data_IF_092155826021
#
_entry.id   IF_092155826021
#
_cell.length_a   1.000
_cell.length_b   1.000
_cell.length_c   1.000
_cell.angle_alpha   90.00
_cell.angle_beta   90.00
_cell.angle_gamma   90.00
#
_symmetry.space_group_name_H-M   'P 1'
#
loop_
_entity.id
_entity.type
_entity.pdbx_description
1 polymer ?
#
# COMPACT_ATOMS: atom_id res chain seq x y z
N UNK A 1 16.35 -2.93 -38.86
CA UNK A 1 17.00 -2.37 -38.54
C UNK A 1 16.52 -0.85 -37.39
N UNK A 2 16.03 -0.93 -36.25
CA UNK A 2 15.68 0.16 -35.49
C UNK A 2 16.45 -0.24 -35.10
N UNK A 3 17.31 0.79 -34.68
CA UNK A 3 18.32 0.51 -33.28
C UNK A 3 17.31 0.83 -31.46
N UNK A 4 16.62 -0.51 -31.48
CA UNK A 4 16.43 -0.37 -29.68
C UNK A 4 17.32 -0.40 -29.05
N UNK A 5 17.35 1.30 -28.60
CA UNK A 5 18.62 1.38 -27.62
C UNK A 5 17.69 1.56 -26.20
N UNK A 6 18.19 0.47 -25.73
CA UNK A 6 17.71 0.03 -24.83
C UNK A 6 17.90 0.84 -23.02
N UNK A 7 19.23 2.10 -23.55
CA UNK A 7 19.04 2.96 -22.51
C UNK A 7 17.83 3.99 -22.44
N UNK A 8 17.12 4.08 -23.93
CA UNK A 8 15.77 5.14 -23.48
C UNK A 8 14.78 4.36 -23.07
N UNK A 9 14.26 2.99 -22.56
CA UNK A 9 13.33 2.57 -22.25
C UNK A 9 13.90 2.16 -20.58
N UNK A 10 14.90 1.88 -20.74
CA UNK A 10 15.57 1.59 -19.19
C UNK A 10 15.60 3.42 -18.37
N UNK A 11 15.55 4.38 -19.09
CA UNK A 11 15.78 5.43 -18.25
C UNK A 11 14.17 5.97 -18.08
N UNK A 12 12.92 5.43 -18.51
CA UNK A 12 11.39 5.72 -18.35
C UNK A 12 11.19 4.66 -16.85
N UNK A 13 11.86 3.50 -17.12
CA UNK A 13 11.59 2.41 -15.91
C UNK A 13 12.12 3.22 -14.61
N UNK A 14 13.72 3.69 -14.81
CA UNK A 14 13.93 4.41 -13.35
C UNK A 14 13.27 6.21 -13.09
N UNK A 15 12.05 6.94 -14.05
CA UNK A 15 11.94 7.89 -13.84
C UNK A 15 10.61 7.23 -12.91
N UNK A 16 9.86 6.56 -14.07
CA UNK A 16 8.33 5.29 -13.18
C UNK A 16 8.63 5.09 -11.96
N UNK A 17 9.79 4.96 -11.50
CA UNK A 17 9.97 4.05 -10.31
C UNK A 17 10.31 5.05 -9.11
N UNK A 18 10.93 6.50 -9.91
CA UNK A 18 11.70 7.45 -9.02
C UNK A 18 10.40 8.16 -8.69
N UNK A 19 9.30 8.35 -9.58
CA UNK A 19 8.23 9.21 -9.29
C UNK A 19 7.30 8.50 -8.08
N UNK A 20 7.17 7.23 -8.56
CA UNK A 20 6.67 6.06 -7.43
C UNK A 20 7.26 6.61 -5.59
N UNK A 21 8.37 6.54 -5.68
CA UNK A 21 9.30 6.22 -4.54
C UNK A 21 8.85 7.81 -3.69
N UNK A 22 9.30 8.92 -4.53
CA UNK A 22 9.02 10.57 -4.26
C UNK A 22 7.64 10.63 -4.11
N UNK A 23 6.47 9.80 -4.61
CA UNK A 23 5.14 10.42 -4.53
C UNK A 23 4.67 9.86 -2.97
N UNK A 24 4.79 8.91 -2.85
CA UNK A 24 4.64 7.67 -1.79
C UNK A 24 5.56 8.25 -0.52
N UNK A 25 6.84 8.62 -0.63
CA UNK A 25 7.06 8.95 0.39
C UNK A 25 7.08 10.14 1.15
N UNK A 26 6.99 11.01 -0.30
CA UNK A 26 6.02 12.67 0.38
C UNK A 26 4.59 12.57 0.73
N UNK A 27 3.89 11.43 0.17
CA UNK A 27 2.19 10.83 1.12
C UNK A 27 2.59 10.90 2.33
N UNK A 28 3.06 9.35 2.53
CA UNK A 28 3.75 9.33 4.05
C UNK A 28 4.10 10.49 4.94
N UNK A 29 5.03 11.18 4.09
CA UNK A 29 6.00 12.57 5.43
C UNK A 29 4.04 13.07 5.36
N UNK A 30 3.43 13.58 4.33
CA UNK A 30 2.27 14.84 4.48
C UNK A 30 1.44 13.77 5.88
N UNK A 31 0.96 12.52 5.79
CA UNK A 31 0.20 12.13 6.29
C UNK A 31 0.41 11.38 7.66
N UNK A 32 2.07 11.15 7.68
CA UNK A 32 2.17 10.63 9.60
C UNK A 32 2.28 9.17 9.50
N UNK A 33 3.05 8.44 9.93
CA UNK A 33 2.85 7.30 10.43
C UNK A 33 1.45 6.53 11.23
N UNK A 34 1.17 7.35 11.71
CA UNK A 34 -0.58 6.84 12.46
C UNK A 34 -1.42 6.92 11.62
N UNK A 35 -1.21 7.81 10.41
CA UNK A 35 -2.65 7.98 9.41
C UNK A 35 -1.98 6.33 8.46
N UNK A 36 -1.06 6.45 8.39
CA UNK A 36 -0.75 5.34 6.84
C UNK A 36 -0.97 3.85 8.14
N UNK A 37 -0.49 3.69 9.05
CA UNK A 37 -0.44 2.36 9.79
C UNK A 37 -1.98 2.29 10.18
N UNK A 38 -3.05 3.04 10.65
CA UNK A 38 -4.23 3.46 10.91
C UNK A 38 -5.11 2.52 9.44
N UNK A 39 -4.63 3.50 8.24
CA UNK A 39 -5.38 2.57 7.46
C UNK A 39 -5.00 1.38 7.06
N UNK A 40 -3.98 0.88 7.14
CA UNK A 40 -3.82 -1.07 6.96
C UNK A 40 -4.57 -1.35 8.11
N UNK A 41 -4.32 -0.99 9.12
CA UNK A 41 -5.09 -2.02 10.30
C UNK A 41 -6.54 -1.84 9.93
N UNK A 42 -7.13 -0.50 9.33
CA UNK A 42 -9.00 -0.58 9.46
C UNK A 42 -8.91 -1.47 8.23
N UNK A 43 -8.33 -1.85 6.99
CA UNK A 43 -8.56 -2.64 5.90
C UNK A 43 -8.60 -3.80 6.47
N UNK A 44 -7.38 -4.41 6.63
CA UNK A 44 -7.92 -5.71 7.70
C UNK A 44 -8.85 -6.30 8.52
N UNK A 45 -8.73 -4.94 9.63
CA UNK A 45 -10.15 -5.05 10.52
C UNK A 45 -11.78 -5.08 9.81
N UNK A 46 -11.93 -4.19 8.96
CA UNK A 46 -12.97 -4.82 8.63
C UNK A 46 -13.06 -5.53 7.53
N UNK A 47 -11.92 -5.89 6.67
CA UNK A 47 -12.18 -7.70 5.79
C UNK A 47 -12.90 -8.42 6.84
N UNK A 48 -11.79 -8.42 8.10
CA UNK A 48 -12.23 -9.89 9.49
C UNK A 48 -13.35 -9.79 9.83
N UNK A 49 -14.15 -8.21 9.67
CA UNK A 49 -15.37 -8.39 10.58
C UNK A 49 -16.43 -8.45 9.88
N UNK A 50 -16.62 -7.75 8.73
CA UNK A 50 -17.09 -7.98 7.30
C UNK A 50 -17.64 -9.05 7.14
N UNK A 51 -16.56 -10.32 7.10
CA UNK A 51 -16.37 -11.55 7.29
C UNK A 51 -17.33 -12.30 7.76
N UNK A 52 -16.99 -12.00 9.32
CA UNK A 52 -17.31 -13.17 10.20
C UNK A 52 -18.44 -12.46 11.20
N UNK A 53 -18.70 -11.20 11.13
CA UNK A 53 -19.88 -10.63 12.12
C UNK A 53 -20.91 -9.92 11.39
N UNK A 54 -21.43 -9.84 10.16
CA UNK A 54 -22.26 -9.30 9.66
C UNK A 54 -23.67 -9.65 9.96
N UNK A 55 -23.71 -11.46 10.11
CA UNK A 55 -25.00 -11.44 10.17
C UNK A 55 -25.42 -11.63 11.64
N UNK A 56 -24.26 -11.47 12.73
CA UNK A 56 -24.53 -10.87 14.44
C UNK A 56 -24.99 -9.80 14.26
N UNK A 57 -23.91 -8.96 13.61
CA UNK A 57 -24.66 -7.40 13.48
C UNK A 57 -26.17 -7.17 13.16
N UNK A 58 -26.88 -7.46 12.20
CA UNK A 58 -28.18 -7.72 11.63
C UNK A 58 -29.24 -8.23 12.46
N UNK A 59 -28.78 -9.47 13.19
CA UNK A 59 -29.34 -9.82 14.29
C UNK A 59 -29.83 -9.13 15.39
N UNK A 60 -28.73 -8.61 15.78
CA UNK A 60 -28.27 -7.26 16.98
C UNK A 60 -29.55 -5.71 16.68
N UNK A 61 -29.24 -5.30 15.63
CA UNK A 61 -30.01 -4.17 15.30
C UNK A 61 -31.07 -4.43 14.48
N UNK A 62 -31.41 -5.82 13.83
CA UNK A 62 -32.89 -6.23 13.66
C UNK A 62 -34.57 -5.74 14.62
N UNK A 63 -34.25 -5.86 15.76
CA UNK A 63 -35.33 -5.45 16.83
C UNK A 63 -35.64 -3.83 16.74
N UNK A 64 -34.81 -2.90 16.38
CA UNK A 64 -34.80 -1.54 16.21
C UNK A 64 -35.18 -0.89 14.57
N UNK A 65 -34.05 -1.64 13.63
CA UNK A 65 -34.09 -1.57 12.14
C UNK A 65 -34.08 -2.57 11.75
N UNK A 66 -35.15 -2.99 10.43
CA UNK A 66 -34.80 -4.36 9.88
C UNK A 66 -34.43 -3.61 8.58
N UNK A 67 -32.93 -4.31 8.41
CA UNK A 67 -32.00 -4.14 7.08
C UNK A 67 -32.10 -5.58 6.77
N UNK A 68 -32.24 -6.00 5.36
CA UNK A 68 -31.12 -6.84 4.30
C UNK A 68 -29.75 -7.06 4.72
N UNK A 69 -29.20 -8.05 4.37
CA UNK A 69 -28.20 -8.19 4.48
C UNK A 69 -26.96 -7.02 4.01
N UNK A 70 -27.06 -7.11 2.54
CA UNK A 70 -26.46 -5.89 2.54
C UNK A 70 -26.94 -4.21 3.07
N UNK A 71 -27.66 -4.06 3.04
CA UNK A 71 -27.91 -2.36 4.13
C UNK A 71 -27.13 -2.88 5.50
N UNK A 72 -27.30 -3.91 5.89
CA UNK A 72 -26.61 -4.10 7.30
C UNK A 72 -25.03 -4.48 6.98
N UNK A 73 -24.57 -4.91 6.35
CA UNK A 73 -23.08 -4.92 5.60
C UNK A 73 -22.36 -3.28 5.60
N UNK A 74 -23.15 -2.47 4.90
CA UNK A 74 -22.71 -1.15 4.71
C UNK A 74 -22.94 -0.27 5.93
N UNK A 75 -24.25 -0.60 6.66
CA UNK A 75 -24.48 0.25 8.13
C UNK A 75 -22.92 0.14 8.99
N UNK A 76 -22.64 -1.32 8.81
CA UNK A 76 -21.51 -1.73 9.82
C UNK A 76 -20.04 -1.42 9.81
N UNK A 77 -19.95 -2.08 8.02
CA UNK A 77 -18.92 -1.19 7.33
C UNK A 77 -18.53 0.27 7.72
N UNK A 78 -19.99 1.49 7.48
CA UNK A 78 -19.63 2.70 7.76
C UNK A 78 -19.39 2.92 9.64
N UNK A 79 -19.81 2.20 10.27
CA UNK A 79 -19.57 2.29 12.07
C UNK A 79 -18.40 1.97 12.38
N UNK A 80 -17.85 0.80 11.60
CA UNK A 80 -16.22 0.86 11.83
C UNK A 80 -15.33 1.19 11.06
N UNK A 81 -15.84 2.15 9.98
CA UNK A 81 -14.69 3.19 9.39
C UNK A 81 -14.68 4.52 10.26
N UNK A 82 -16.22 4.63 10.91
CA UNK A 82 -16.27 6.02 11.61
C UNK A 82 -15.39 6.04 13.04
N UNK A 83 -15.78 4.63 13.31
CA UNK A 83 -14.54 4.28 14.68
C UNK A 83 -13.52 4.52 14.34
N UNK A 84 -12.73 4.17 13.25
CA UNK A 84 -10.97 3.91 12.96
C UNK A 84 -10.73 6.20 12.87
N UNK A 85 -11.99 6.56 12.39
CA UNK A 85 -11.34 8.01 11.58
C UNK A 85 -11.50 8.65 13.43
N UNK A 86 -12.28 8.40 14.35
CA UNK A 86 -12.06 9.00 15.56
C UNK A 86 -11.04 8.43 16.20
N UNK A 87 -10.67 7.18 16.35
CA UNK A 87 -8.94 6.52 17.19
C UNK A 87 -7.98 7.22 16.66
N UNK A 88 -7.97 7.12 14.99
CA UNK A 88 -7.02 7.46 14.21
C UNK A 88 -6.85 9.31 14.84
N UNK A 89 -7.81 10.28 15.19
CA UNK A 89 -7.76 11.40 15.20
C UNK A 89 -7.52 11.72 16.92
N UNK A 90 -7.59 10.74 17.76
CA UNK A 90 -7.46 10.66 18.98
C UNK A 90 -5.75 10.32 19.28
N UNK A 91 -5.21 9.47 18.53
CA UNK A 91 -4.17 8.88 18.53
C UNK A 91 -3.56 10.46 18.18
N UNK A 92 -3.48 10.91 16.85
CA UNK A 92 -2.91 11.95 16.69
C UNK A 92 -2.87 13.43 17.76
N UNK A 93 -4.12 13.56 18.08
CA UNK A 93 -3.71 14.71 19.35
C UNK A 93 -2.74 14.14 20.19
N UNK A 94 -2.93 12.96 20.56
CA UNK A 94 -2.10 12.21 21.67
C UNK A 94 -0.98 13.07 21.11
N UNK A 95 -0.05 12.39 19.81
CA UNK A 95 1.10 12.57 19.32
C UNK A 95 1.65 13.96 19.11
N UNK A 96 0.64 15.13 18.53
CA UNK A 96 0.89 16.26 18.60
C UNK A 96 0.82 17.13 19.81
N UNK A 97 0.32 16.52 21.61
CA UNK A 97 0.30 17.05 22.53
C UNK A 97 2.08 16.73 22.99
N UNK A 98 2.46 15.83 22.78
CA UNK A 98 3.69 15.31 23.10
C UNK A 98 5.09 15.54 21.77
N UNK A 99 4.69 16.43 21.40
CA UNK A 99 5.56 17.08 20.53
C UNK A 99 6.28 16.55 19.67
N UNK A 100 5.90 14.97 19.57
CA UNK A 100 5.95 13.76 18.39
C UNK A 100 5.82 13.58 16.75
N UNK A 101 5.24 15.52 16.20
CA UNK A 101 4.49 15.51 15.32
C UNK A 101 6.30 15.03 13.86
N UNK A 102 7.42 15.47 14.43
CA UNK A 102 8.62 15.37 13.19
C UNK A 102 8.61 13.84 13.18
N UNK A 103 8.89 12.76 13.94
CA UNK A 103 9.32 11.83 14.18
C UNK A 103 8.10 11.25 13.55
N UNK A 104 6.66 11.05 13.53
CA UNK A 104 5.52 10.73 13.12
C UNK A 104 5.62 10.71 11.63
N UNK A 105 5.87 12.09 11.45
CA UNK A 105 6.12 12.66 9.84
C UNK A 105 7.56 11.60 8.75
N UNK A 106 8.44 11.40 10.07
CA UNK A 106 9.45 10.63 9.62
C UNK A 106 9.47 9.26 9.41
N UNK A 107 8.76 8.67 10.51
CA UNK A 107 8.04 7.17 10.50
C UNK A 107 7.08 7.29 9.34
N UNK A 108 6.31 7.77 9.04
CA UNK A 108 5.39 7.94 7.67
C UNK A 108 6.39 8.05 6.34
N UNK A 109 7.28 8.85 6.06
CA UNK A 109 7.98 8.92 4.77
C UNK A 109 8.61 7.16 5.05
N UNK A 110 8.97 6.47 6.01
CA UNK A 110 9.79 5.49 5.91
C UNK A 110 8.76 4.61 5.37
N UNK A 111 7.54 4.12 6.43
CA UNK A 111 6.58 3.34 5.53
C UNK A 111 5.72 3.83 4.23
N UNK A 112 5.60 5.05 4.03
CA UNK A 112 5.37 5.32 2.35
C UNK A 112 6.56 4.88 1.33
N UNK A 113 7.85 4.56 1.86
CA UNK A 113 9.07 4.35 0.97
C UNK A 113 9.11 2.99 0.81
N UNK A 114 8.46 2.29 1.87
CA UNK A 114 8.45 1.15 2.09
C UNK A 114 7.33 0.21 1.05
N UNK A 115 6.20 0.67 1.12
CA UNK A 115 4.92 0.69 0.42
C UNK A 115 5.50 0.54 -1.26
N UNK A 116 6.34 1.44 -1.40
CA UNK A 116 6.56 1.93 -2.68
C UNK A 116 7.56 1.05 -2.82
N UNK A 117 8.48 0.74 -2.39
CA UNK A 117 9.57 -0.79 -2.38
C UNK A 117 8.44 -2.00 -2.93
N UNK A 118 7.26 -2.56 -2.03
CA UNK A 118 6.15 -3.34 -1.89
C UNK A 118 5.71 -3.68 -3.33
N UNK A 119 5.05 -2.25 -3.76
CA UNK A 119 4.71 -2.32 -5.02
C UNK A 119 5.06 -2.62 -6.23
N UNK A 120 6.59 -1.89 -6.15
CA UNK A 120 7.72 -1.65 -7.27
C UNK A 120 7.96 -3.57 -7.39
N UNK A 121 7.98 -4.24 -5.92
CA UNK A 121 8.82 -5.68 -6.16
C UNK A 121 7.58 -6.52 -6.68
N UNK A 122 6.25 -5.98 -6.26
CA UNK A 122 5.14 -7.37 -6.56
C UNK A 122 4.91 -6.86 -8.38
N UNK A 123 4.77 -5.76 -8.91
CA UNK A 123 5.05 -4.60 -10.57
C UNK A 123 6.14 -5.96 -10.82
N UNK A 124 7.22 -5.93 -10.45
CA UNK A 124 8.74 -7.04 -11.18
C UNK A 124 7.90 -8.40 -11.11
N UNK A 125 8.13 -8.93 -10.05
CA UNK A 125 7.22 -10.27 -9.64
C UNK A 125 6.27 -10.45 -11.17
N UNK A 126 5.07 -9.82 -10.90
CA UNK A 126 4.57 -9.63 -12.19
C UNK A 126 4.73 -10.15 -13.47
N UNK A 127 5.57 -8.97 -13.56
CA UNK A 127 6.93 -9.48 -15.21
C UNK A 127 7.23 -10.02 -15.28
N UNK A 128 7.97 -10.90 -14.25
CA UNK A 128 9.09 -12.05 -14.56
C UNK A 128 7.82 -13.29 -14.67
N UNK A 129 6.50 -12.71 -13.82
CA UNK A 129 5.99 -14.56 -13.60
C UNK A 129 5.31 -14.85 -15.13
N UNK A 130 4.68 -13.66 -15.82
CA UNK A 130 4.22 -13.95 -17.28
C UNK A 130 4.76 -14.12 -18.20
N UNK A 131 4.39 -15.16 -19.17
CA UNK A 131 5.46 -15.79 -20.40
C UNK A 131 4.95 -14.59 -22.02
N UNK A 132 4.09 -13.83 -21.88
CA UNK A 132 4.00 -12.73 -23.12
C UNK A 132 4.31 -12.08 -23.17
N UNK A 133 5.27 -11.31 -21.81
CA UNK A 133 6.27 -10.26 -22.08
C UNK A 133 7.96 -10.46 -21.65
N UNK A 134 8.62 -10.24 -22.55
CA UNK A 134 10.05 -10.37 -22.65
C UNK A 134 10.93 -9.36 -21.13
N UNK A 135 11.17 -10.09 -20.10
CA UNK A 135 11.49 -8.90 -18.89
C UNK A 135 12.76 -8.36 -19.31
N UNK A 136 13.22 -8.62 -20.00
CA UNK A 136 14.70 -7.74 -20.50
C UNK A 136 14.54 -6.39 -21.28
N UNK A 137 13.48 -6.24 -21.96
CA UNK A 137 13.23 -5.26 -22.74
C UNK A 137 12.76 -3.82 -21.91
N UNK A 138 11.98 -4.28 -20.54
CA UNK A 138 11.56 -3.69 -19.63
C UNK A 138 12.50 -3.22 -18.57
N UNK A 139 13.40 -4.51 -18.54
CA UNK A 139 13.86 -4.57 -16.92
C UNK A 139 15.71 -3.80 -16.72
N UNK A 140 16.08 -4.73 -17.95
CA UNK A 140 17.54 -4.67 -18.43
C UNK A 140 17.66 -3.09 -18.61
N UNK A 141 19.41 -2.44 -17.40
CA UNK A 141 19.74 -1.51 -17.59
C UNK A 141 19.26 -0.21 -16.70
N UNK A 142 18.24 -0.89 -16.24
CA UNK A 142 17.83 0.39 -14.82
C UNK A 142 18.65 0.08 -13.85
N UNK A 143 19.59 1.05 -13.38
CA UNK A 143 20.45 1.50 -12.69
C UNK A 143 19.48 1.29 -11.14
N UNK A 144 18.12 2.36 -11.24
CA UNK A 144 17.73 1.65 -9.45
C UNK A 144 17.05 0.65 -9.74
N UNK A 145 16.33 -0.25 -10.59
CA UNK A 145 15.77 -1.57 -10.13
C UNK A 145 17.08 -2.69 -9.62
N UNK A 146 18.35 -2.53 -10.34
CA UNK A 146 19.71 -3.04 -9.95
C UNK A 146 19.67 -2.91 -8.27
N UNK A 147 19.63 -1.69 -8.00
CA UNK A 147 19.93 -1.32 -6.27
C UNK A 147 18.47 -2.22 -6.17
N UNK A 148 17.53 -2.23 -6.35
CA UNK A 148 16.33 -2.95 -5.68
C UNK A 148 16.18 -4.45 -5.51
N UNK A 149 16.60 -5.20 -6.61
CA UNK A 149 17.06 -6.67 -7.04
C UNK A 149 17.22 -7.45 -6.01
N UNK A 150 17.84 -7.02 -5.58
CA UNK A 150 18.63 -8.01 -4.15
C UNK A 150 17.40 -7.76 -2.62
N UNK A 151 16.74 -7.33 -2.75
CA UNK A 151 15.67 -6.69 -1.69
C UNK A 151 14.44 -7.76 -2.30
N UNK A 152 14.30 -7.19 -3.41
CA UNK A 152 13.09 -8.36 -4.55
C UNK A 152 13.26 -9.73 -4.49
N UNK A 153 14.30 -10.26 -4.81
CA UNK A 153 14.58 -11.32 -4.92
C UNK A 153 14.49 -12.14 -3.63
N UNK A 154 15.44 -11.09 -2.38
CA UNK A 154 14.77 -12.15 -1.15
C UNK A 154 13.65 -12.18 -0.56
N UNK A 155 12.55 -11.60 -0.88
CA UNK A 155 11.03 -11.68 -0.73
C UNK A 155 10.44 -12.49 -1.97
N UNK A 156 10.18 -12.60 -3.29
CA UNK A 156 9.91 -13.55 -4.02
C UNK A 156 10.72 -14.38 -5.08
N UNK A 157 11.95 -14.99 -4.80
CA UNK A 157 12.66 -16.18 -4.83
C UNK A 157 12.52 -15.67 -6.49
N UNK A 158 12.93 -14.85 -7.04
CA UNK A 158 13.14 -14.47 -8.73
C UNK A 158 14.33 -14.60 -8.84
N UNK A 159 14.78 -15.76 -10.22
CA UNK A 159 15.37 -16.12 -10.78
C UNK A 159 16.34 -14.65 -11.26
N UNK A 160 17.99 -14.45 -11.06
CA UNK A 160 18.75 -13.61 -11.53
C UNK A 160 18.55 -12.82 -12.90
N UNK A 161 18.49 -12.03 -12.79
CA UNK A 161 18.32 -11.10 -14.51
C UNK A 161 19.85 -11.87 -15.07
N UNK A 162 19.53 -12.77 -16.23
CA UNK A 162 20.51 -13.38 -16.92
C UNK A 162 20.87 -12.42 -18.32
#
# INVERSE_FOLDING_TARGET
MLAHDPLKIAGIADILIIIIFISMGLRGFLRGFIKEISGFVEVFTLIFLLYNKTNAFQAFISPILDLSYIQALLVFFLIIHIGFLILQSLVESIISHLQLVFFNRILGLILGLFEAFGIIAIVVYIIHSQQIFNPAYFLEGSKFLEYLNPGINYFFKISPIQ
#
